data_IF_407339078793
#
_entry.id   IF_407339078793
#
_cell.length_a   1.000
_cell.length_b   1.000
_cell.length_c   1.000
_cell.angle_alpha   90.00
_cell.angle_beta   90.00
_cell.angle_gamma   90.00
#
_symmetry.space_group_name_H-M   'P 1'
#
loop_
_entity.id
_entity.type
_entity.pdbx_description
1 polymer ?
#
# COMPACT_ATOMS: atom_id res chain seq x y z
N UNK A 1 -15.93 5.23 -3.33
CA UNK A 1 -15.11 5.84 -2.27
C UNK A 1 -14.05 7.13 -3.42
N UNK A 2 -13.54 8.03 -2.62
CA UNK A 2 -12.80 9.10 -2.87
C UNK A 2 -11.93 8.98 -3.52
N UNK A 3 -11.23 8.99 -4.23
CA UNK A 3 -9.62 8.81 -5.71
C UNK A 3 -8.79 9.49 -4.89
N UNK A 4 -7.72 8.93 -4.50
CA UNK A 4 -6.45 9.60 -3.94
C UNK A 4 -6.17 10.70 -5.54
N UNK A 5 -6.24 12.01 -5.31
CA UNK A 5 -5.53 12.87 -6.52
C UNK A 5 -4.36 13.61 -6.45
N UNK A 6 -3.75 12.64 -7.77
CA UNK A 6 -1.80 12.62 -7.93
C UNK A 6 -2.15 14.00 -8.55
N UNK A 7 -0.88 14.57 -8.75
CA UNK A 7 0.04 15.37 -9.22
C UNK A 7 1.01 15.21 -9.82
N UNK A 8 1.36 14.82 -11.13
CA UNK A 8 2.64 14.36 -11.79
C UNK A 8 3.18 15.64 -11.84
N UNK A 9 4.72 15.93 -11.65
CA UNK A 9 5.86 17.07 -11.79
C UNK A 9 6.65 16.98 -12.19
N UNK A 10 7.27 16.63 -13.58
CA UNK A 10 8.55 16.36 -14.20
C UNK A 10 8.39 17.24 -15.31
N UNK A 11 9.72 17.70 -15.79
CA UNK A 11 9.92 18.59 -17.19
C UNK A 11 10.24 17.27 -18.06
N UNK A 12 9.91 15.72 -17.70
CA UNK A 12 10.42 14.98 -18.84
C UNK A 12 9.04 14.54 -19.18
N UNK A 13 8.78 14.23 -20.34
CA UNK A 13 7.67 14.07 -21.05
C UNK A 13 7.54 12.11 -20.65
N UNK A 14 8.20 11.34 -20.71
CA UNK A 14 8.07 10.44 -20.82
C UNK A 14 8.37 9.66 -19.58
N UNK A 15 8.75 10.23 -18.39
CA UNK A 15 8.76 10.25 -17.30
C UNK A 15 7.15 10.64 -16.59
N UNK A 16 6.61 11.50 -17.16
CA UNK A 16 5.09 11.90 -16.72
C UNK A 16 4.59 10.72 -17.33
N UNK A 17 4.51 10.33 -18.84
CA UNK A 17 3.51 9.03 -19.09
C UNK A 17 3.34 7.82 -18.95
N UNK A 18 5.20 7.63 -18.07
CA UNK A 18 5.18 6.61 -17.15
C UNK A 18 4.34 6.26 -16.08
N UNK A 19 4.71 7.72 -15.40
CA UNK A 19 3.90 7.92 -13.33
C UNK A 19 2.44 7.92 -14.00
N UNK A 20 1.53 8.67 -15.75
CA UNK A 20 0.11 8.15 -15.55
C UNK A 20 -0.05 6.76 -15.78
N UNK A 21 0.80 5.82 -16.71
CA UNK A 21 0.48 4.65 -16.54
C UNK A 21 0.24 3.65 -15.25
N UNK A 22 1.15 4.09 -14.36
CA UNK A 22 1.65 3.37 -13.08
C UNK A 22 0.29 3.80 -12.29
N UNK A 23 -0.31 5.04 -11.98
CA UNK A 23 -1.64 5.46 -11.47
C UNK A 23 -2.96 4.84 -12.53
N UNK A 24 -3.09 4.54 -13.23
CA UNK A 24 -3.96 4.04 -13.99
C UNK A 24 -4.01 2.83 -13.81
N UNK A 25 -3.15 2.29 -13.55
CA UNK A 25 -3.37 0.14 -12.66
C UNK A 25 -3.87 0.41 -11.38
N UNK A 26 -3.71 0.98 -10.72
CA UNK A 26 -4.65 1.89 -9.46
C UNK A 26 -5.89 2.39 -9.23
N UNK A 27 -6.98 1.78 -9.10
CA UNK A 27 -8.38 2.07 -9.37
C UNK A 27 -8.62 3.19 -8.31
N UNK A 28 -7.89 3.17 -7.19
CA UNK A 28 -8.54 4.29 -6.18
C UNK A 28 -7.37 5.27 -6.24
N UNK A 29 -6.33 5.84 -7.38
CA UNK A 29 -5.73 6.28 -7.34
C UNK A 29 -6.29 6.92 -8.69
N UNK A 30 -5.67 8.79 -8.92
CA UNK A 30 -6.02 9.34 -10.29
C UNK A 30 -5.77 10.62 -10.54
N UNK A 31 -4.80 11.14 -12.07
CA UNK A 31 -4.32 11.92 -12.46
C UNK A 31 -5.20 13.50 -12.35
N UNK A 32 -4.87 14.07 -11.44
CA UNK A 32 -5.65 15.32 -11.02
C UNK A 32 -4.76 16.60 -12.32
N UNK A 33 -3.91 16.67 -12.41
CA UNK A 33 -3.02 17.52 -13.51
C UNK A 33 -1.38 17.03 -13.29
N UNK A 34 -0.73 17.36 -14.85
CA UNK A 34 0.53 17.14 -15.11
C UNK A 34 1.36 18.18 -15.18
N UNK A 35 2.32 18.85 -14.70
CA UNK A 35 3.34 20.08 -14.76
C UNK A 35 4.70 19.54 -15.27
N UNK A 36 4.98 20.08 -16.58
CA UNK A 36 6.79 20.00 -16.75
C UNK A 36 7.76 21.03 -16.38
N UNK A 37 7.44 21.40 -14.78
CA UNK A 37 7.76 22.46 -14.21
C UNK A 37 7.97 23.01 -12.76
N UNK A 38 8.17 23.60 -12.21
CA UNK A 38 8.17 23.85 -10.52
C UNK A 38 7.20 24.83 -10.25
N UNK A 39 7.13 26.25 -11.30
CA UNK A 39 6.10 27.09 -11.10
C UNK A 39 4.81 27.13 -11.95
N UNK A 40 4.60 26.07 -13.10
CA UNK A 40 3.33 25.54 -13.13
C UNK A 40 2.63 24.39 -12.19
N UNK A 41 3.18 23.63 -11.14
CA UNK A 41 3.87 22.76 -10.13
C UNK A 41 2.71 23.80 -8.50
N UNK A 42 3.43 25.27 -8.92
CA UNK A 42 3.04 26.11 -7.76
C UNK A 42 1.63 26.83 -8.40
N UNK A 43 1.18 26.81 -9.19
CA UNK A 43 0.15 27.61 -9.95
C UNK A 43 -1.04 26.87 -9.85
N UNK A 44 -0.71 25.06 -9.81
CA UNK A 44 -1.60 23.57 -10.14
C UNK A 44 -2.18 23.50 -8.57
N UNK A 45 -0.99 23.74 -7.79
CA UNK A 45 -1.50 23.34 -5.93
C UNK A 45 -2.31 24.61 -5.79
N UNK A 46 -2.65 25.79 -5.83
CA UNK A 46 -3.39 26.39 -5.99
C UNK A 46 -4.92 25.96 -5.45
N UNK A 47 -5.46 26.00 -6.83
CA UNK A 47 -6.58 25.32 -6.93
C UNK A 47 -7.20 24.05 -7.22
N UNK A 48 -6.05 23.04 -7.10
CA UNK A 48 -6.59 21.90 -7.04
C UNK A 48 -6.44 21.24 -5.52
N UNK A 49 -7.61 20.26 -5.15
CA UNK A 49 -7.43 19.51 -3.51
C UNK A 49 -6.24 18.46 -4.17
N UNK A 50 -5.32 18.83 -4.40
CA UNK A 50 -4.19 17.43 -4.55
C UNK A 50 -3.77 16.84 -2.94
N UNK A 51 -3.82 15.67 -3.04
CA UNK A 51 -3.75 14.68 -1.89
C UNK A 51 -2.15 14.31 -1.88
N UNK A 52 -1.50 13.97 -3.26
CA UNK A 52 -0.46 13.28 -3.37
C UNK A 52 0.16 13.83 -4.24
N UNK A 53 1.92 14.36 -4.36
CA UNK A 53 2.57 14.63 -5.65
C UNK A 53 3.68 13.90 -5.89
N UNK A 54 4.12 13.53 -7.10
CA UNK A 54 4.92 12.51 -7.39
C UNK A 54 6.24 14.07 -8.24
N UNK A 55 7.40 14.32 -8.06
CA UNK A 55 7.80 15.48 -8.09
C UNK A 55 9.01 15.03 -8.27
N UNK A 56 9.63 15.35 -9.60
CA UNK A 56 11.10 15.63 -9.77
C UNK A 56 11.92 16.38 -9.16
N UNK A 57 13.02 16.08 -8.78
CA UNK A 57 14.13 16.51 -8.32
C UNK A 57 14.65 17.79 -9.33
N UNK A 58 15.34 17.38 -10.32
CA UNK A 58 15.78 17.87 -11.16
C UNK A 58 14.79 18.92 -12.35
N UNK A 59 14.89 19.72 -11.94
CA UNK A 59 13.83 20.25 -13.41
C UNK A 59 14.70 21.83 -13.77
N UNK A 60 14.46 22.58 -14.79
CA UNK A 60 15.22 23.82 -15.30
C UNK A 60 14.72 24.85 -14.08
N UNK A 61 15.25 25.80 -13.87
CA UNK A 61 15.04 27.38 -13.46
C UNK A 61 14.91 26.69 -11.87
N UNK A 62 14.27 25.93 -11.05
CA UNK A 62 13.48 25.82 -9.94
C UNK A 62 13.92 24.04 -9.57
N UNK A 63 14.66 23.91 -8.56
CA UNK A 63 14.42 22.80 -8.20
C UNK A 63 13.31 21.83 -7.62
N UNK A 64 12.70 20.76 -7.74
CA UNK A 64 11.36 19.97 -7.05
C UNK A 64 11.70 20.24 -5.65
N UNK A 65 13.44 20.32 -4.86
CA UNK A 65 13.37 20.92 -3.54
C UNK A 65 13.24 22.19 -3.23
N UNK A 66 13.80 23.13 -3.96
CA UNK A 66 13.54 24.14 -4.07
C UNK A 66 11.84 24.60 -3.63
N UNK A 67 10.72 24.24 -4.81
CA UNK A 67 9.37 24.34 -4.40
C UNK A 67 8.85 23.48 -3.28
N UNK A 68 8.94 22.83 -2.90
CA UNK A 68 8.64 22.29 -1.76
C UNK A 68 8.85 23.55 -0.39
N UNK A 69 10.21 23.95 -0.10
CA UNK A 69 10.35 24.69 0.40
C UNK A 69 9.69 25.83 0.40
N UNK A 70 9.40 26.17 -0.78
CA UNK A 70 8.23 27.44 -0.82
C UNK A 70 6.83 27.35 -0.06
N UNK A 71 6.53 25.85 0.03
CA UNK A 71 5.25 25.99 0.15
C UNK A 71 4.85 25.79 1.99
N UNK A 72 3.81 26.30 2.36
CA UNK A 72 3.92 25.94 3.57
C UNK A 72 3.22 24.98 3.99
N UNK A 73 2.09 24.36 3.43
CA UNK A 73 1.48 23.40 3.68
C UNK A 73 1.81 22.57 2.85
N UNK A 74 2.50 21.96 2.32
CA UNK A 74 2.60 21.08 1.04
C UNK A 74 2.04 19.73 1.06
N UNK A 75 1.27 19.04 0.25
CA UNK A 75 0.41 17.83 -0.31
C UNK A 75 1.65 17.19 0.55
N UNK A 76 1.39 15.47 0.46
CA UNK A 76 2.22 14.68 0.67
C UNK A 76 2.71 14.64 -0.39
N UNK A 77 4.26 14.33 -1.00
CA UNK A 77 5.26 14.18 -1.70
C UNK A 77 5.86 12.69 -1.94
N UNK A 78 5.97 12.45 -2.94
CA UNK A 78 6.82 11.04 -3.04
C UNK A 78 7.97 11.26 -4.73
N UNK A 79 9.29 11.73 -4.18
CA UNK A 79 10.20 12.33 -5.12
C UNK A 79 10.43 11.14 -6.02
N UNK A 80 10.72 12.00 -7.38
CA UNK A 80 11.26 10.91 -8.51
C UNK A 80 12.50 11.72 -8.89
N UNK A 81 13.35 10.50 -8.98
CA UNK A 81 15.00 11.43 -9.30
C UNK A 81 15.92 10.33 -9.93
N UNK A 82 16.61 11.03 -11.10
CA UNK A 82 17.92 10.19 -11.78
C UNK A 82 18.65 9.48 -10.53
N UNK A 83 19.23 10.37 -9.30
CA UNK A 83 20.23 10.55 -8.69
C UNK A 83 20.11 9.86 -7.40
N UNK A 84 21.04 8.98 -6.90
CA UNK A 84 20.70 8.09 -5.40
C UNK A 84 21.15 9.08 -4.43
N UNK A 85 21.65 9.89 -4.61
CA UNK A 85 22.52 11.35 -3.97
C UNK A 85 21.22 12.21 -2.33
N UNK A 86 20.08 11.92 -3.78
CA UNK A 86 19.23 13.07 -2.82
C UNK A 86 18.56 12.49 -2.10
N UNK A 87 18.66 10.69 -1.86
CA UNK A 87 17.60 9.79 -0.84
C UNK A 87 18.21 10.36 0.84
N UNK A 88 19.60 10.91 0.69
CA UNK A 88 19.95 10.91 2.11
C UNK A 88 19.59 12.90 2.61
N UNK A 89 19.27 13.77 2.19
CA UNK A 89 19.19 15.12 2.61
C UNK A 89 17.69 15.26 2.94
N UNK A 90 17.16 14.59 2.79
CA UNK A 90 15.48 14.83 2.54
C UNK A 90 14.65 14.44 4.03
N UNK A 91 15.90 14.52 4.92
CA UNK A 91 15.31 14.36 6.25
C UNK A 91 14.12 15.39 7.02
N UNK A 92 14.46 16.56 6.64
CA UNK A 92 13.82 18.24 7.10
C UNK A 92 12.08 17.88 6.41
N UNK A 93 11.89 17.41 5.23
CA UNK A 93 10.60 17.71 4.21
C UNK A 93 9.80 16.54 4.51
N UNK A 94 8.66 16.88 4.60
CA UNK A 94 7.48 15.60 5.28
C UNK A 94 7.33 14.35 3.80
N UNK A 95 8.59 14.17 3.54
CA UNK A 95 8.52 13.36 2.15
C UNK A 95 8.20 12.02 2.74
N UNK A 96 7.06 11.13 1.83
CA UNK A 96 6.88 9.67 1.81
C UNK A 96 7.41 8.71 1.52
N UNK A 97 8.28 8.81 0.24
CA UNK A 97 9.41 8.29 -0.04
C UNK A 97 9.94 8.64 -1.61
N UNK A 98 11.11 8.27 -2.21
CA UNK A 98 11.97 8.30 -3.33
C UNK A 98 11.94 7.25 -4.23
N UNK A 99 11.68 7.41 -5.53
CA UNK A 99 11.85 6.55 -6.32
C UNK A 99 12.73 6.78 -7.81
N UNK A 100 13.85 6.29 -7.35
CA UNK A 100 14.89 6.48 -8.49
C UNK A 100 14.41 5.78 -10.05
N UNK A 101 14.64 6.72 -10.91
CA UNK A 101 14.41 6.28 -12.15
C UNK A 101 14.93 5.37 -12.99
N UNK A 102 15.07 4.06 -13.64
CA UNK A 102 13.72 4.30 -14.17
C UNK A 102 12.53 3.17 -13.13
N UNK A 103 11.45 4.17 -13.38
CA UNK A 103 10.87 3.97 -11.81
C UNK A 103 9.82 2.52 -12.43
N UNK A 104 9.91 1.77 -11.71
CA UNK A 104 9.30 0.32 -11.95
C UNK A 104 7.61 0.32 -10.99
N UNK A 105 7.21 -0.73 -11.93
CA UNK A 105 5.85 -0.67 -11.46
C UNK A 105 5.78 -1.01 -9.81
N UNK A 106 6.73 -2.39 -9.56
CA UNK A 106 6.45 -2.31 -8.20
C UNK A 106 7.49 -1.96 -6.71
N UNK A 107 8.09 -0.68 -7.34
CA UNK A 107 8.60 0.61 -6.61
C UNK A 107 7.77 1.55 -6.65
N UNK A 108 6.95 1.85 -7.77
CA UNK A 108 6.09 3.07 -7.79
C UNK A 108 4.71 2.14 -6.45
N UNK A 109 4.78 1.43 -6.71
CA UNK A 109 3.17 0.98 -5.78
C UNK A 109 3.83 0.57 -4.22
N UNK A 110 5.23 0.81 -3.88
CA UNK A 110 5.63 0.57 -2.69
C UNK A 110 5.76 1.59 -1.90
N UNK A 111 5.89 2.88 -2.87
CA UNK A 111 5.84 3.96 -2.33
C UNK A 111 4.35 4.68 -1.78
N UNK A 112 3.85 4.31 -3.26
CA UNK A 112 2.21 4.30 -2.66
C UNK A 112 1.30 3.73 -1.49
N UNK A 113 2.10 2.46 -1.50
CA UNK A 113 1.62 1.60 0.00
C UNK A 113 2.12 2.74 1.40
N UNK A 114 3.30 3.22 1.23
CA UNK A 114 4.09 4.18 2.42
C UNK A 114 3.30 4.93 2.31
N UNK A 115 2.58 5.78 1.15
CA UNK A 115 1.99 7.23 1.61
C UNK A 115 0.86 6.63 2.37
N UNK A 116 -0.25 5.89 1.87
CA UNK A 116 -1.10 5.32 2.68
C UNK A 116 -1.25 4.91 4.18
N UNK A 117 -0.66 4.58 4.44
CA UNK A 117 -0.38 4.32 6.09
C UNK A 117 0.25 5.81 6.68
N UNK A 118 0.41 6.91 5.63
CA UNK A 118 0.64 8.17 6.72
C UNK A 118 -0.53 8.63 6.46
N UNK A 119 -1.83 8.48 6.04
CA UNK A 119 -2.98 8.87 5.75
C UNK A 119 -3.98 8.06 7.17
N UNK A 120 -3.63 7.00 7.02
CA UNK A 120 -4.18 6.17 8.54
C UNK A 120 -3.91 6.59 10.07
N UNK A 121 -2.49 6.68 9.69
CA UNK A 121 -2.46 7.45 10.84
C UNK A 121 -2.77 9.23 11.58
N UNK A 122 -3.13 10.03 10.63
CA UNK A 122 -4.10 11.15 10.95
C UNK A 122 -5.51 10.75 11.17
N UNK A 123 -6.25 10.15 11.03
CA UNK A 123 -7.37 9.75 10.86
C UNK A 123 -7.56 9.25 12.81
N UNK A 124 -6.31 8.56 12.85
CA UNK A 124 -6.31 8.05 14.29
C UNK A 124 -6.22 9.09 16.00
N UNK A 125 -5.35 9.91 15.11
CA UNK A 125 -4.91 11.41 16.57
C UNK A 125 -6.54 12.14 16.31
N UNK A 126 -7.28 12.31 15.97
CA UNK A 126 -8.76 12.63 16.40
C UNK A 126 -9.38 12.28 17.28
N UNK A 127 -9.33 11.06 17.83
CA UNK A 127 -10.30 10.42 19.02
C UNK A 127 -9.63 8.97 19.46
N UNK A 128 -8.93 9.16 20.55
CA UNK A 128 -8.40 8.52 21.22
C UNK A 128 -7.46 7.03 21.36
N UNK A 129 -6.88 7.11 21.46
CA UNK A 129 -5.12 6.45 21.22
C UNK A 129 -5.59 4.63 20.94
N UNK A 130 -6.23 3.99 20.42
CA UNK A 130 -6.45 2.13 20.06
C UNK A 130 -5.68 2.49 19.01
N UNK A 131 -4.63 2.33 18.61
CA UNK A 131 -3.55 2.19 17.45
C UNK A 131 -4.51 0.67 16.83
N UNK A 132 -5.65 1.02 16.02
CA UNK A 132 -5.91 -0.06 15.20
C UNK A 132 -5.34 0.14 13.39
N UNK A 133 -4.03 0.10 13.39
CA UNK A 133 -3.60 -0.23 12.17
C UNK A 133 -4.30 -0.84 11.15
N UNK A 134 -4.91 -0.21 9.97
CA UNK A 134 -5.88 -0.81 9.08
C UNK A 134 -5.03 -1.31 8.48
N UNK A 135 -4.00 -2.39 8.65
CA UNK A 135 -3.50 -3.09 7.50
C UNK A 135 -3.95 -3.49 6.04
N UNK A 136 -3.46 -2.62 5.05
CA UNK A 136 -3.97 -3.26 3.59
C UNK A 136 -2.91 -4.17 3.22
N UNK A 137 -4.20 -5.32 2.21
CA UNK A 137 -3.24 -6.28 1.26
C UNK A 137 -3.34 -5.88 -0.03
N UNK A 138 -2.36 -5.54 -1.72
CA UNK A 138 -2.90 -5.54 -2.46
C UNK A 138 -2.62 -6.73 -3.45
N UNK A 139 -3.73 -7.26 -3.74
CA UNK A 139 -3.84 -8.35 -4.69
C UNK A 139 -3.85 -8.61 -6.66
N UNK A 140 -3.07 -8.84 -7.02
CA UNK A 140 -2.94 -8.73 -8.47
C UNK A 140 -4.04 -9.31 -8.94
N UNK A 141 -5.05 -9.26 -9.45
CA UNK A 141 -6.62 -9.91 -10.31
C UNK A 141 -5.95 -9.73 -11.60
N UNK A 142 -5.40 -10.14 -12.44
CA UNK A 142 -5.60 -10.34 -14.31
C UNK A 142 -4.59 -9.09 -14.40
N UNK A 143 -4.98 -7.83 -14.74
CA UNK A 143 -4.19 -6.71 -14.81
C UNK A 143 -4.66 -5.89 -13.96
N UNK A 144 -5.26 -5.81 -13.02
CA UNK A 144 -5.54 -5.01 -11.53
C UNK A 144 -4.68 -5.44 -10.36
N UNK A 145 -4.56 -4.25 -9.73
CA UNK A 145 -4.40 -4.45 -8.28
C UNK A 145 -5.07 -4.12 -7.42
N UNK A 146 -6.23 -4.68 -7.15
CA UNK A 146 -6.87 -4.59 -5.94
C UNK A 146 -6.82 -4.59 -4.42
N UNK A 147 -6.68 -3.27 -3.78
CA UNK A 147 -6.36 -2.79 -2.40
C UNK A 147 -8.11 -3.50 -1.54
N UNK A 148 -7.21 -4.93 -0.20
CA UNK A 148 -8.30 -5.40 0.31
C UNK A 148 -7.84 -4.44 1.59
N UNK A 149 -8.80 -4.50 1.98
CA UNK A 149 -8.46 -4.16 3.47
C UNK A 149 -8.21 -5.43 4.82
N UNK A 150 -7.00 -5.69 5.70
CA UNK A 150 -6.59 -6.67 5.50
C UNK A 150 -7.69 -7.35 7.05
N UNK A 151 -8.49 -6.36 7.47
CA UNK A 151 -9.50 -6.61 8.63
C UNK A 151 -10.79 -7.14 7.80
N UNK A 152 -11.27 -6.81 6.29
CA UNK A 152 -12.07 -7.67 5.45
C UNK A 152 -11.46 -8.94 5.43
N UNK A 153 -10.03 -9.54 5.41
CA UNK A 153 -9.77 -10.74 4.88
C UNK A 153 -10.64 -11.86 6.41
N UNK A 154 -11.07 -12.79 6.38
CA UNK A 154 -11.40 -13.91 7.02
C UNK A 154 -9.97 -15.00 6.91
N UNK A 155 -9.83 -15.78 5.97
CA UNK A 155 -8.62 -16.68 5.51
C UNK A 155 -8.48 -16.42 4.45
N UNK A 156 -7.34 -17.11 3.93
CA UNK A 156 -6.51 -17.86 2.74
C UNK A 156 -6.48 -19.08 2.75
N UNK A 157 -7.09 -19.34 1.33
CA UNK A 157 -6.53 -20.93 0.42
C UNK A 157 -5.54 -21.14 -0.03
N UNK A 158 -4.68 -22.21 -0.20
CA UNK A 158 -4.22 -22.19 -1.21
C UNK A 158 -4.21 -23.53 -2.09
N UNK A 159 -4.42 -23.33 -3.61
CA UNK A 159 -5.06 -23.44 -4.29
C UNK A 159 -4.13 -24.34 -6.05
N UNK A 160 -2.82 -25.30 -5.40
CA UNK A 160 -2.01 -25.08 -6.74
C UNK A 160 -1.35 -24.06 -6.74
N UNK A 161 -1.34 -23.01 -7.62
CA UNK A 161 -0.45 -21.93 -8.49
C UNK A 161 -1.34 -20.93 -7.75
N UNK A 162 -2.56 -21.08 -7.50
CA UNK A 162 -3.38 -19.67 -7.20
C UNK A 162 -3.88 -19.89 -5.42
N UNK A 163 -4.20 -18.10 -4.89
CA UNK A 163 -4.48 -18.59 -3.77
C UNK A 163 -6.23 -17.98 -3.80
N UNK A 164 -6.90 -18.45 -2.86
CA UNK A 164 -8.39 -17.69 -2.25
C UNK A 164 -8.51 -16.83 -1.65
N UNK A 165 -8.16 -15.69 -1.49
CA UNK A 165 -8.72 -14.76 -0.23
C UNK A 165 -10.05 -14.36 -0.24
N UNK A 166 -10.95 -14.87 1.28
CA UNK A 166 -11.83 -15.01 1.52
C UNK A 166 -11.74 -13.94 2.11
N UNK A 167 -12.65 -12.83 1.58
CA UNK A 167 -13.12 -11.73 2.59
C UNK A 167 -14.51 -11.55 2.96
N UNK A 168 -15.18 -10.63 4.25
CA UNK A 168 -16.71 -10.38 4.46
C UNK A 168 -17.17 -9.86 3.04
N UNK A 169 -16.67 -9.52 1.95
CA UNK A 169 -17.05 -8.85 0.86
C UNK A 169 -17.45 -9.67 -0.37
N UNK A 170 -16.35 -10.02 -0.53
CA UNK A 170 -15.83 -11.15 -1.75
C UNK A 170 -14.46 -11.95 -1.60
N UNK A 171 -14.87 -13.09 -2.54
CA UNK A 171 -14.00 -13.97 -2.96
C UNK A 171 -13.07 -13.23 -4.03
N UNK A 172 -11.53 -13.56 -3.80
CA UNK A 172 -10.81 -13.03 -4.91
C UNK A 172 -9.93 -14.12 -5.07
N UNK A 173 -9.04 -14.49 -6.42
CA UNK A 173 -8.06 -15.48 -6.85
C UNK A 173 -7.22 -15.60 -7.79
N UNK A 174 -5.72 -15.09 -6.85
CA UNK A 174 -5.27 -14.21 -7.60
C UNK A 174 -3.79 -15.10 -7.74
N UNK A 175 -2.82 -15.28 -8.95
CA UNK A 175 -1.90 -16.24 -8.84
C UNK A 175 -0.68 -15.31 -7.57
N UNK A 176 -0.91 -16.34 -6.85
CA UNK A 176 0.52 -16.20 -5.36
C UNK A 176 0.59 -17.31 -4.96
N UNK A 177 1.76 -17.58 -4.49
CA UNK A 177 1.87 -18.68 -3.82
C UNK A 177 1.93 -18.19 -2.38
N UNK A 178 1.55 -19.59 -1.26
CA UNK A 178 1.04 -19.21 0.05
C UNK A 178 1.98 -18.93 0.83
N UNK A 179 2.83 -18.86 0.71
CA UNK A 179 4.47 -19.01 1.06
C UNK A 179 5.00 -16.93 1.14
N UNK A 180 4.69 -16.63 0.07
CA UNK A 180 4.93 -15.24 0.09
C UNK A 180 3.96 -14.34 0.57
N UNK A 181 2.29 -14.72 0.79
CA UNK A 181 1.43 -13.87 1.24
C UNK A 181 2.25 -14.12 3.15
N UNK A 182 1.88 -15.59 3.41
CA UNK A 182 2.42 -15.54 4.70
C UNK A 182 3.79 -14.48 5.10
N UNK A 183 4.74 -14.55 4.30
CA UNK A 183 5.37 -13.36 4.61
C UNK A 183 4.78 -12.49 4.88
N UNK A 184 4.24 -11.61 3.93
CA UNK A 184 3.91 -10.33 4.14
C UNK A 184 2.51 -10.13 5.01
N UNK A 185 1.82 -10.79 4.94
CA UNK A 185 0.75 -10.90 6.29
C UNK A 185 1.13 -11.27 7.60
N UNK A 186 2.19 -11.69 8.06
CA UNK A 186 2.57 -12.58 9.41
C UNK A 186 2.37 -11.02 10.18
N UNK A 187 2.95 -9.92 9.98
CA UNK A 187 3.02 -8.82 10.96
C UNK A 187 1.56 -8.32 10.65
N UNK A 188 0.40 -8.18 10.44
CA UNK A 188 -0.59 -7.63 9.92
C UNK A 188 -1.26 -9.15 10.65
N UNK A 189 -1.25 -9.46 11.71
CA UNK A 189 -1.75 -10.41 12.77
C UNK A 189 -3.03 -11.90 11.78
N UNK A 190 -1.94 -12.01 10.99
CA UNK A 190 -2.33 -12.99 10.14
C UNK A 190 -1.61 -14.70 10.85
N UNK A 191 -1.93 -16.13 10.51
CA UNK A 191 -1.27 -16.92 11.27
C UNK A 191 -1.36 -18.13 10.56
N UNK A 192 -0.36 -18.62 10.10
CA UNK A 192 -0.64 -20.11 8.94
C UNK A 192 -0.68 -20.82 9.82
N UNK A 193 -1.42 -21.61 9.59
CA UNK A 193 -2.49 -22.64 10.42
C UNK A 193 -2.19 -23.84 10.02
N UNK A 194 -2.26 -24.13 8.62
CA UNK A 194 -2.15 -25.39 7.69
C UNK A 194 -1.14 -24.90 6.31
N UNK A 195 -0.22 -26.23 5.63
CA UNK A 195 -0.12 -26.17 4.56
C UNK A 195 -0.98 -25.21 3.36
N UNK A 196 -2.01 -25.11 3.42
CA UNK A 196 -2.97 -24.49 2.65
C UNK A 196 -3.95 -23.59 2.90
N UNK A 197 -3.84 -23.34 4.50
CA UNK A 197 -4.68 -22.41 4.86
C UNK A 197 -3.54 -21.23 5.48
N UNK A 198 -3.95 -19.82 5.69
CA UNK A 198 -3.66 -18.62 6.56
C UNK A 198 -5.18 -18.09 7.39
N UNK A 199 -5.05 -17.58 8.24
CA UNK A 199 -5.83 -17.16 9.07
C UNK A 199 -5.92 -15.78 9.47
N UNK A 200 -6.92 -15.09 9.51
CA UNK A 200 -6.99 -13.58 10.30
C UNK A 200 -7.01 -13.79 11.65
N UNK A 201 -6.57 -13.53 12.70
CA UNK A 201 -6.07 -14.15 14.13
C UNK A 201 -7.42 -13.20 14.67
N UNK A 202 -7.74 -12.33 14.07
CA UNK A 202 -9.10 -11.34 14.80
C UNK A 202 -10.12 -11.83 14.28
N UNK A 203 -10.20 -12.65 13.52
CA UNK A 203 -11.77 -13.10 13.02
C UNK A 203 -11.98 -14.61 13.71
N UNK A 204 -10.95 -15.61 14.25
CA UNK A 204 -10.89 -16.63 14.86
C UNK A 204 -12.32 -16.44 16.36
N UNK A 205 -13.47 -16.85 15.66
CA UNK A 205 -14.18 -17.07 16.63
C UNK A 205 -14.24 -18.58 17.81
N UNK A 206 -13.90 -19.87 17.29
CA UNK A 206 -12.93 -20.89 18.53
C UNK A 206 -12.46 -21.59 17.74
N UNK A 207 -11.76 -22.48 18.45
CA UNK A 207 -10.61 -23.12 18.23
C UNK A 207 -10.68 -24.62 19.10
N UNK A 208 -10.47 -25.91 18.48
CA UNK A 208 -9.89 -26.41 19.13
C UNK A 208 -8.70 -27.16 18.85
N UNK A 209 -8.04 -28.45 19.11
CA UNK A 209 -6.75 -29.00 19.46
C UNK A 209 -6.51 -29.92 17.28
N UNK A 210 -7.52 -29.24 16.93
CA UNK A 210 -7.49 -29.72 15.54
C UNK A 210 -7.59 -28.42 14.34
N UNK A 211 -8.80 -27.73 14.57
CA UNK A 211 -9.20 -26.63 13.40
C UNK A 211 -9.53 -25.58 14.82
N UNK A 212 -9.81 -25.03 13.62
CA UNK A 212 -9.85 -23.13 13.94
C UNK A 212 -11.06 -22.85 13.19
N UNK A 213 -11.97 -21.90 13.86
CA UNK A 213 -13.73 -21.81 13.47
C UNK A 213 -13.55 -20.11 13.09
N UNK A 214 -14.01 -19.75 12.09
CA UNK A 214 -14.23 -18.54 11.01
C UNK A 214 -15.04 -18.21 10.66
N UNK A 215 -16.32 -17.78 11.51
CA UNK A 215 -17.79 -17.65 10.80
C UNK A 215 -18.13 -18.55 10.42
N UNK A 216 -18.28 -19.70 11.42
CA UNK A 216 -18.75 -21.08 11.39
C UNK A 216 -18.49 -22.20 10.17
N UNK A 217 -16.77 -21.51 9.65
CA UNK A 217 -16.36 -22.24 8.70
C UNK A 217 -14.91 -22.88 9.75
N UNK A 218 -15.10 -24.78 9.64
CA UNK A 218 -14.07 -25.16 10.58
C UNK A 218 -12.72 -25.11 9.61
N UNK A 219 -11.66 -24.97 9.86
CA UNK A 219 -10.22 -24.65 8.70
C UNK A 219 -9.24 -25.56 9.84
N UNK A 220 -8.90 -26.18 9.25
CA UNK A 220 -7.97 -28.17 10.54
C UNK A 220 -6.61 -27.21 10.36
N UNK A 221 -5.85 -27.20 11.20
CA UNK A 221 -4.41 -27.28 12.03
C UNK A 221 -4.08 -28.36 11.42
N UNK A 222 -2.57 -28.01 10.38
CA UNK A 222 -1.88 -29.41 9.84
C UNK A 222 -0.56 -29.44 11.09
N UNK A 223 -0.64 -30.34 11.33
CA UNK A 223 0.03 -31.30 12.35
C UNK A 223 1.63 -30.20 12.53
N UNK A 224 2.21 -30.42 11.74
CA UNK A 224 3.45 -29.18 11.43
C UNK A 224 3.09 -27.55 12.01
N UNK A 225 1.86 -27.20 12.70
CA UNK A 225 1.46 -26.35 12.58
C UNK A 225 1.04 -25.95 14.12
N UNK A 226 0.99 -27.28 14.88
CA UNK A 226 -0.28 -27.29 15.83
C UNK A 226 0.48 -26.39 16.90
N UNK A 227 1.57 -26.69 17.13
CA UNK A 227 2.15 -26.02 18.24
C UNK A 227 2.35 -24.83 18.46
N UNK A 228 2.60 -24.02 16.86
CA UNK A 228 3.18 -22.59 17.12
C UNK A 228 1.39 -21.99 16.80
N UNK A 229 0.55 -22.98 16.74
CA UNK A 229 -1.03 -22.04 16.41
C UNK A 229 -1.49 -22.10 17.74
N UNK A 230 -1.55 -23.43 18.53
CA UNK A 230 -2.04 -23.42 19.99
C UNK A 230 -1.18 -22.40 21.01
N UNK A 231 -0.31 -22.37 20.63
CA UNK A 231 0.26 -21.40 21.76
C UNK A 231 0.06 -19.82 21.34
N UNK A 232 -0.18 -19.44 19.74
CA UNK A 232 -0.69 -17.97 19.27
C UNK A 232 -2.10 -18.14 19.98
N UNK A 233 -2.97 -18.77 19.86
CA UNK A 233 -4.29 -18.81 20.46
C UNK A 233 -4.56 -19.20 21.93
N UNK A 234 -3.59 -19.50 22.49
CA UNK A 234 -3.94 -19.39 24.11
C UNK A 234 -3.03 -18.37 25.04
N UNK A 235 -2.37 -17.30 24.31
CA UNK A 235 -1.70 -16.17 24.40
C UNK A 235 -0.26 -16.53 25.11
#
# INVERSE_FOLDING_TARGET
>A
MKKIRCLLVDDEPLAVSLLEKHVAQLDFLEVAGTCGNALKALEALKPLEIDLVFLDIQMPAISGMDLLKTLRHPPKVIITTAYREYAVDGYDLDIVDYLLKPITFDRFFKAVERYLRTIDTRLADASNPVTVESAYIFVKSGHKNIRVNADDVLYIESMKDYVRIITIKQTLTPKYRISDLEAELSAKGFLRIHRSFIVNFKKVTAFTATDVEIDQIELPIGESYKELVLKALRG
#
